data_IF_603547685980
#
_entry.id   IF_603547685980
#
_cell.length_a   1.000
_cell.length_b   1.000
_cell.length_c   1.000
_cell.angle_alpha   90.00
_cell.angle_beta   90.00
_cell.angle_gamma   90.00
#
_symmetry.space_group_name_H-M   'P 1'
#
loop_
_entity.id
_entity.type
_entity.pdbx_description
1 polymer ?
#
# COMPACT_ATOMS: atom_id res chain seq x y z
N UNK A 1 -4.09 -1.66 -14.74
CA UNK A 1 -3.35 -2.53 -13.69
C UNK A 1 -3.57 -3.82 -13.06
N UNK A 2 -3.54 -4.34 -13.12
CA UNK A 2 -4.11 -5.66 -11.66
C UNK A 2 -2.60 -6.19 -11.01
N UNK A 3 -3.13 -5.80 -9.90
CA UNK A 3 -2.17 -6.40 -8.59
C UNK A 3 -3.05 -7.48 -8.17
N UNK A 4 -2.38 -8.90 -8.33
CA UNK A 4 -2.86 -9.84 -7.51
C UNK A 4 -2.11 -10.88 -6.33
N UNK A 5 -2.28 -11.14 -5.64
CA UNK A 5 -2.54 -11.92 -4.51
C UNK A 5 -2.79 -13.08 -4.32
N UNK A 6 -1.84 -14.26 -4.41
CA UNK A 6 -2.59 -15.52 -4.18
C UNK A 6 -2.01 -15.95 -2.63
N UNK A 7 -3.06 -16.42 -1.82
CA UNK A 7 -2.68 -17.29 -0.33
C UNK A 7 -1.58 -18.92 -0.59
N UNK A 8 -0.71 -18.46 0.17
CA UNK A 8 0.15 -20.03 0.10
C UNK A 8 -0.39 -20.92 0.78
N UNK A 9 -1.48 -21.68 0.18
CA UNK A 9 -2.62 -22.54 0.38
C UNK A 9 -1.99 -23.52 -0.85
N UNK A 10 -2.43 -25.25 -1.03
CA UNK A 10 -3.34 -25.80 -1.70
C UNK A 10 -3.85 -25.43 -3.05
N UNK A 11 -4.05 -25.58 -4.04
CA UNK A 11 -4.65 -25.05 -4.76
C UNK A 11 -5.93 -25.57 -4.83
N UNK A 12 -6.51 -26.98 -3.81
CA UNK A 12 -7.48 -27.32 -3.81
C UNK A 12 -8.34 -26.66 -2.49
N UNK A 13 -7.46 -26.16 -1.84
CA UNK A 13 -7.53 -24.93 -0.69
C UNK A 13 -8.29 -23.60 -0.95
N UNK A 14 -8.26 -23.33 -2.04
CA UNK A 14 -8.36 -21.65 -2.51
C UNK A 14 -9.71 -21.90 -2.32
N UNK A 15 -10.34 -20.38 -2.08
CA UNK A 15 -11.45 -20.41 -1.69
C UNK A 15 -12.30 -19.62 -2.75
N UNK A 16 -11.75 -19.80 -4.19
CA UNK A 16 -11.76 -18.47 -5.01
C UNK A 16 -10.88 -17.20 -5.09
N UNK A 17 -11.99 -16.33 -5.64
CA UNK A 17 -11.59 -14.79 -6.01
C UNK A 17 -12.35 -13.90 -5.59
N UNK A 18 -11.72 -13.02 -4.96
CA UNK A 18 -12.05 -11.56 -4.72
C UNK A 18 -11.90 -10.18 -5.43
N UNK A 19 -12.39 -8.98 -5.81
CA UNK A 19 -12.10 -7.93 -6.16
C UNK A 19 -11.97 -7.10 -5.07
N UNK A 20 -10.56 -6.77 -4.77
CA UNK A 20 -10.56 -5.78 -3.26
C UNK A 20 -9.77 -4.66 -3.79
N UNK A 21 -9.81 -3.85 -2.33
CA UNK A 21 -9.33 -2.72 -2.24
C UNK A 21 -7.42 -2.42 -2.12
N UNK A 22 -6.88 -1.94 -1.91
CA UNK A 22 -5.57 -1.89 -1.06
C UNK A 22 -5.90 -2.14 -0.02
N UNK A 23 -5.64 -2.45 1.33
CA UNK A 23 -5.12 -2.16 2.26
C UNK A 23 -4.29 -1.12 3.10
N UNK A 24 -4.40 -0.89 4.11
CA UNK A 24 -3.19 0.16 4.67
C UNK A 24 -2.02 -0.44 5.72
N UNK A 25 -1.16 -0.09 5.64
CA UNK A 25 -0.20 -0.54 7.08
C UNK A 25 0.09 0.66 8.33
N UNK A 26 0.02 0.99 9.16
CA UNK A 26 0.81 1.85 9.82
C UNK A 26 2.19 2.01 9.58
N UNK A 27 2.59 3.45 9.92
CA UNK A 27 4.11 4.00 9.27
C UNK A 27 4.93 2.81 9.87
N UNK A 28 5.89 2.75 9.53
CA UNK A 28 7.05 1.36 9.51
C UNK A 28 7.92 1.34 10.55
N UNK A 29 8.28 0.52 10.99
CA UNK A 29 8.86 0.50 12.56
C UNK A 29 10.47 1.47 12.10
N UNK A 30 11.07 1.63 13.22
CA UNK A 30 12.06 2.61 13.22
C UNK A 30 13.21 2.15 12.80
N UNK A 31 14.40 2.72 11.98
CA UNK A 31 15.68 2.38 11.12
C UNK A 31 16.51 1.15 12.24
N UNK A 32 16.75 0.55 11.62
CA UNK A 32 17.77 -0.70 12.58
C UNK A 32 18.91 -0.86 12.65
N UNK A 33 20.02 -0.05 13.25
CA UNK A 33 21.24 0.54 13.44
C UNK A 33 22.18 -1.44 13.41
N UNK A 34 23.12 -1.48 12.12
CA UNK A 34 23.68 -2.80 12.41
C UNK A 34 25.33 -2.32 12.01
N UNK A 35 26.24 -2.99 12.01
CA UNK A 35 27.64 -3.00 11.81
C UNK A 35 27.83 -3.88 10.40
N UNK A 36 28.67 -2.96 9.46
CA UNK A 36 29.05 -3.88 8.49
C UNK A 36 30.38 -4.84 8.71
N UNK A 37 30.67 -5.75 7.83
CA UNK A 37 31.99 -6.65 7.99
C UNK A 37 33.37 -5.38 8.55
N UNK A 38 33.57 -4.08 8.06
CA UNK A 38 34.54 -2.97 8.41
C UNK A 38 34.07 -2.41 9.30
N UNK A 39 33.53 -2.28 10.42
CA UNK A 39 32.96 -1.92 11.32
C UNK A 39 32.01 -0.55 11.42
N UNK A 40 31.62 -0.26 10.06
CA UNK A 40 30.84 1.05 9.72
C UNK A 40 29.32 0.69 9.93
N UNK A 41 28.43 1.87 10.86
CA UNK A 41 27.43 1.86 11.01
C UNK A 41 26.58 1.59 9.56
N UNK A 42 25.68 0.89 9.58
CA UNK A 42 24.43 0.36 8.04
C UNK A 42 23.20 0.49 8.85
N UNK A 43 22.22 1.03 8.53
CA UNK A 43 20.74 1.51 8.92
C UNK A 43 19.79 0.72 7.84
N UNK A 44 19.12 -0.65 8.30
CA UNK A 44 18.40 -0.71 7.38
C UNK A 44 17.10 -0.39 7.81
N UNK A 45 16.26 -0.42 6.88
CA UNK A 45 14.97 0.12 6.89
C UNK A 45 13.91 -1.31 7.98
N UNK A 46 13.30 -0.73 8.89
CA UNK A 46 12.76 -1.33 9.91
C UNK A 46 11.40 -1.94 9.12
N UNK A 47 11.22 -3.45 9.74
CA UNK A 47 9.76 -3.80 9.28
C UNK A 47 8.61 -3.09 8.78
N UNK A 48 7.80 -3.51 7.73
CA UNK A 48 6.63 -2.82 7.64
C UNK A 48 5.88 -2.75 8.96
N UNK A 49 5.18 -1.69 9.49
CA UNK A 49 3.82 -1.34 10.85
C UNK A 49 2.82 -1.88 10.43
N UNK A 50 2.27 -2.71 11.67
CA UNK A 50 1.28 -3.40 11.33
C UNK A 50 0.25 -2.77 10.41
N UNK A 51 -0.84 -3.76 10.57
CA UNK A 51 -2.16 -3.27 9.61
C UNK A 51 -2.81 -2.08 10.28
N UNK A 52 -3.49 -1.06 9.28
CA UNK A 52 -4.39 -0.11 10.10
C UNK A 52 -5.52 -0.34 9.29
N UNK A 53 -5.78 -1.12 7.76
CA UNK A 53 -6.76 -0.97 7.20
C UNK A 53 -6.41 -2.54 7.03
N UNK A 54 -6.94 -3.58 7.12
CA UNK A 54 -7.02 -5.12 7.03
C UNK A 54 -8.32 -5.51 7.05
N UNK A 55 -9.36 -4.66 6.70
CA UNK A 55 -10.96 -5.44 6.87
C UNK A 55 -11.64 -5.63 5.55
N UNK A 56 -12.65 -6.70 5.82
CA UNK A 56 -13.31 -6.93 4.49
C UNK A 56 -13.59 -5.54 3.58
N UNK A 57 -13.20 -6.70 2.17
CA UNK A 57 -12.78 -5.80 0.83
C UNK A 57 -11.09 -5.88 0.74
N UNK A 58 -10.34 -5.47 1.99
CA UNK A 58 -8.91 -5.18 1.72
C UNK A 58 -8.53 -6.69 1.20
N UNK A 59 -7.46 -6.25 0.16
CA UNK A 59 -6.07 -7.29 -0.29
C UNK A 59 -5.76 -8.17 1.12
N UNK A 60 -5.12 -7.48 2.12
CA UNK A 60 -5.06 -8.19 3.26
C UNK A 60 -5.78 -9.11 3.93
N UNK A 61 -7.25 -8.98 3.87
CA UNK A 61 -8.14 -9.84 4.36
C UNK A 61 -8.89 -10.60 3.81
N UNK A 62 -8.86 -10.55 2.35
CA UNK A 62 -8.80 -11.79 1.27
C UNK A 62 -7.95 -12.69 1.16
N UNK A 63 -6.40 -12.24 1.14
CA UNK A 63 -5.65 -13.84 1.22
C UNK A 63 -5.84 -13.89 3.00
N UNK A 64 -5.56 -13.94 4.06
CA UNK A 64 -5.67 -14.13 5.14
C UNK A 64 -7.00 -14.70 5.48
N UNK A 65 -8.09 -14.67 4.69
CA UNK A 65 -9.16 -15.50 4.17
C UNK A 65 -9.40 -17.32 3.36
N UNK A 66 -8.17 -16.87 2.83
CA UNK A 66 -7.77 -18.30 1.88
C UNK A 66 -8.60 -17.33 0.43
N UNK A 67 -8.58 -16.51 -0.13
CA UNK A 67 -8.97 -16.18 -1.56
C UNK A 67 -7.85 -15.24 -2.42
N UNK A 68 -7.74 -15.42 -3.62
CA UNK A 68 -6.86 -14.70 -4.42
C UNK A 68 -7.98 -13.42 -4.38
N UNK A 69 -6.72 -12.93 -4.00
CA UNK A 69 -6.86 -11.03 -4.11
C UNK A 69 -6.63 -10.97 -5.41
N UNK A 70 -7.68 -9.97 -5.83
CA UNK A 70 -7.58 -9.03 -7.86
C UNK A 70 -7.82 -7.40 -7.11
N UNK A 71 -6.59 -6.57 -7.53
CA UNK A 71 -6.73 -5.55 -7.19
C UNK A 71 -6.90 -4.58 -8.37
N UNK A 72 -7.37 -4.08 -9.03
CA UNK A 72 -7.50 -2.91 -10.20
C UNK A 72 -7.00 -1.86 -9.73
N UNK A 73 -5.49 -1.46 -10.30
CA UNK A 73 -4.70 -0.33 -9.74
C UNK A 73 -4.91 0.55 -10.86
N UNK A 74 -4.78 1.54 -11.02
CA UNK A 74 -4.64 2.71 -11.80
C UNK A 74 -3.01 3.67 -11.44
N UNK A 75 -2.77 3.99 -12.23
CA UNK A 75 -1.07 4.49 -12.43
C UNK A 75 -1.33 6.23 -12.19
N UNK A 76 -2.35 7.10 -12.45
CA UNK A 76 -2.50 8.24 -12.58
C UNK A 76 -2.50 8.49 -10.94
N UNK A 77 -1.84 9.07 -10.03
CA UNK A 77 -1.95 9.39 -8.77
C UNK A 77 -2.31 11.23 -8.68
N UNK A 78 -2.69 12.01 -9.62
CA UNK A 78 -3.08 12.73 -9.56
C UNK A 78 -4.68 13.09 -8.88
N UNK A 79 -4.58 13.48 -7.59
CA UNK A 79 -6.33 13.60 -7.45
C UNK A 79 -7.22 14.66 -7.90
N UNK A 80 -7.79 14.17 -9.26
CA UNK A 80 -8.31 15.14 -10.08
C UNK A 80 -9.65 15.75 -9.21
N UNK A 81 -10.23 15.23 -7.71
CA UNK A 81 -11.18 15.71 -7.35
C UNK A 81 -10.90 17.01 -6.67
N UNK A 82 -9.34 17.13 -6.23
CA UNK A 82 -8.86 18.36 -5.46
C UNK A 82 -8.60 19.34 -6.73
N UNK A 83 -8.55 19.93 -7.70
CA UNK A 83 -7.87 20.24 -8.89
C UNK A 83 -8.42 21.68 -8.71
N UNK A 84 -10.23 21.98 -8.66
CA UNK A 84 -10.76 23.02 -8.76
C UNK A 84 -10.30 23.87 -6.91
N UNK A 85 -10.58 22.76 -5.93
CA UNK A 85 -10.17 23.56 -4.92
C UNK A 85 -8.60 24.04 -4.20
N UNK A 86 -8.01 23.52 -5.14
CA UNK A 86 -6.25 23.76 -4.95
C UNK A 86 -6.27 25.15 -6.49
N UNK A 87 -7.05 24.93 -7.15
CA UNK A 87 -6.80 26.20 -8.08
C UNK A 87 -7.13 27.66 -7.78
N UNK A 88 -8.47 27.22 -6.77
CA UNK A 88 -9.08 28.35 -6.18
C UNK A 88 -8.20 28.64 -5.03
N UNK A 89 -7.72 27.90 -4.13
CA UNK A 89 -6.99 28.24 -2.98
C UNK A 89 -5.33 28.86 -2.96
N UNK A 90 -5.10 28.81 -5.09
CA UNK A 90 -3.69 29.47 -5.18
C UNK A 90 -4.21 31.21 -5.37
N UNK A 91 -3.22 32.13 -5.01
CA UNK A 91 -2.92 33.14 -5.39
C UNK A 91 -3.18 33.65 -7.03
N UNK A 92 -4.08 34.52 -6.82
CA UNK A 92 -4.67 34.96 -8.48
C UNK A 92 -2.86 35.57 -9.37
N UNK A 93 -2.38 35.60 -10.32
CA UNK A 93 -1.81 36.20 -10.59
C UNK A 93 -1.65 37.41 -10.76
N UNK A 94 -0.60 38.22 -10.16
CA UNK A 94 -0.37 39.51 -9.89
C UNK A 94 -0.31 40.47 -11.78
N UNK A 95 -1.80 40.73 -12.52
CA UNK A 95 -1.66 41.50 -13.61
C UNK A 95 -0.61 42.59 -13.56
N UNK A 96 0.43 41.83 -14.03
CA UNK A 96 1.16 43.42 -14.37
C UNK A 96 0.75 44.49 -14.84
#
# INVERSE_FOLDING_TARGET
>A
LLNINVPDVPLHELKGYQATRLGQRHKSEPVVASRDPRGRVIYWVGPAGAEQDAGPGTDFYAVAAGYVSVTPLQLDLTLYEQLNAIKDWLPKEHTA
#
